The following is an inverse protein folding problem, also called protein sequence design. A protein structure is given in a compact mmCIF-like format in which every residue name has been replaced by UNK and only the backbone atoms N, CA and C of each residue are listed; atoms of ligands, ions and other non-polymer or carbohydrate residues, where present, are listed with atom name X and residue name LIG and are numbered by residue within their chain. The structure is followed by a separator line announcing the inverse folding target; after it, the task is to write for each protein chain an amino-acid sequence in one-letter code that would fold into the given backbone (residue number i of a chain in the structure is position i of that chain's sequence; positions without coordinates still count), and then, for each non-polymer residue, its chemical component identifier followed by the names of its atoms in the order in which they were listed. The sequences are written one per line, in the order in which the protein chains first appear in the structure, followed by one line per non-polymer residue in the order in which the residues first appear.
data_IF_423102394183
#
_entry.id   IF_423102394183
#
_cell.length_a   1.000
_cell.length_b   1.000
_cell.length_c   1.000
_cell.angle_alpha   90.00
_cell.angle_beta   90.00
_cell.angle_gamma   90.00
#
_symmetry.space_group_name_H-M   'P 1'
#
loop_
_entity.id
_entity.type
_entity.pdbx_description
1 polymer ?
#
# COMPACT_ATOMS: atom_id res chain seq x y z
N UNK A 1 10.62 10.76 -5.35
CA UNK A 1 9.62 10.20 -5.58
C UNK A 1 7.86 11.13 -5.00
N UNK A 2 8.43 11.45 -3.97
CA UNK A 2 6.95 12.38 -3.17
C UNK A 2 7.38 13.44 -3.66
N UNK A 3 8.45 14.27 -3.73
CA UNK A 3 8.57 15.65 -4.29
C UNK A 3 7.94 15.53 -6.33
N UNK A 4 8.53 14.76 -6.82
CA UNK A 4 8.10 14.63 -8.05
C UNK A 4 6.73 14.77 -8.07
N UNK A 5 5.90 13.67 -7.39
CA UNK A 5 3.88 13.32 -7.40
C UNK A 5 4.04 14.94 -7.20
N UNK A 6 3.95 15.33 -5.85
CA UNK A 6 3.53 16.87 -5.46
C UNK A 6 3.64 17.73 -6.49
N UNK A 7 4.81 18.16 -7.79
CA UNK A 7 5.15 18.91 -8.40
C UNK A 7 4.59 18.71 -9.57
N UNK A 8 3.92 17.16 -9.79
CA UNK A 8 3.10 17.06 -11.15
C UNK A 8 1.88 17.04 -10.91
N UNK A 9 1.21 16.99 -9.81
CA UNK A 9 -0.21 17.28 -9.51
C UNK A 9 -0.36 17.42 -7.90
N UNK A 10 -1.38 18.18 -7.79
CA UNK A 10 -2.32 18.79 -6.54
C UNK A 10 -3.09 17.38 -5.89
N UNK A 11 -2.49 16.68 -4.99
CA UNK A 11 -2.80 15.71 -4.48
C UNK A 11 -2.48 15.25 -2.64
N UNK A 12 -3.17 14.56 -2.14
CA UNK A 12 -2.50 14.00 -1.11
C UNK A 12 -1.97 12.93 -0.59
N UNK A 13 -0.32 13.10 -0.69
CA UNK A 13 0.56 12.28 -0.35
C UNK A 13 0.47 11.64 0.79
N UNK A 14 0.30 10.20 1.00
CA UNK A 14 0.61 9.13 2.33
C UNK A 14 1.46 8.43 2.59
N UNK A 15 2.69 8.60 2.95
CA UNK A 15 4.31 7.43 3.19
C UNK A 15 3.61 6.63 4.26
N UNK A 16 3.39 5.25 3.49
CA UNK A 16 3.33 4.50 4.43
C UNK A 16 4.40 3.62 5.03
N UNK A 17 5.46 4.30 6.19
CA UNK A 17 6.58 3.69 6.84
C UNK A 17 5.92 2.61 7.84
N UNK A 18 6.79 1.35 7.56
CA UNK A 18 6.78 -0.11 8.15
C UNK A 18 7.71 -0.78 8.02
N UNK A 19 9.16 0.24 8.20
CA UNK A 19 10.64 0.00 7.97
C UNK A 19 10.71 -1.57 8.82
N UNK A 20 10.46 -1.07 10.36
CA UNK A 20 10.27 -1.97 11.56
C UNK A 20 9.42 -3.45 11.23
N UNK A 21 8.95 -3.69 10.36
CA UNK A 21 7.69 -4.67 10.02
C UNK A 21 8.68 -5.19 9.10
N UNK A 22 9.81 -4.46 8.53
CA UNK A 22 10.22 -4.89 7.22
C UNK A 22 12.20 -5.62 7.00
N UNK A 23 12.23 -5.35 8.34
CA UNK A 23 13.68 -5.85 8.49
C UNK A 23 14.26 -7.04 8.21
N UNK A 24 15.16 -7.04 7.68
CA UNK A 24 16.01 -8.28 7.72
C UNK A 24 16.62 -8.97 8.55
N UNK A 25 17.00 -9.75 9.22
CA UNK A 25 17.25 -10.70 8.62
C UNK A 25 15.75 -11.43 7.72
N UNK A 26 15.04 -11.53 8.59
CA UNK A 26 13.63 -12.49 8.38
C UNK A 26 12.74 -12.09 7.48
N UNK A 27 13.26 -12.72 6.20
CA UNK A 27 12.33 -11.59 5.07
C UNK A 27 10.94 -13.00 4.86
N UNK A 28 11.08 -14.25 5.27
CA UNK A 28 9.35 -14.84 5.65
C UNK A 28 8.44 -14.12 6.40
N UNK A 29 9.14 -13.35 7.73
CA UNK A 29 8.33 -12.76 9.08
C UNK A 29 8.27 -11.10 7.79
N UNK A 30 8.83 -10.63 7.09
CA UNK A 30 8.25 -9.08 6.63
C UNK A 30 7.21 -9.89 4.82
N UNK A 31 7.73 -10.86 4.36
CA UNK A 31 6.73 -11.65 3.85
C UNK A 31 5.55 -11.62 4.25
N UNK A 32 5.28 -12.28 5.67
CA UNK A 32 3.91 -12.19 6.38
C UNK A 32 3.23 -10.72 6.59
N UNK A 33 4.00 -10.15 6.96
CA UNK A 33 3.75 -8.75 7.51
C UNK A 33 3.21 -7.60 6.34
N UNK A 34 3.27 -7.99 5.60
CA UNK A 34 2.64 -7.13 4.16
C UNK A 34 1.16 -7.23 4.31
N UNK A 35 0.60 -8.24 4.73
CA UNK A 35 -0.80 -8.78 4.82
C UNK A 35 -1.29 -7.79 5.79
N UNK A 36 -0.71 -8.29 7.38
CA UNK A 36 -0.96 -6.94 8.55
C UNK A 36 -1.06 -5.82 7.86
N UNK A 37 0.01 -5.10 7.39
CA UNK A 37 0.41 -4.05 6.74
C UNK A 37 -1.14 -3.48 5.73
N UNK A 38 -1.53 -4.38 4.88
CA UNK A 38 -2.23 -4.13 3.95
C UNK A 38 -3.35 -3.58 4.50
N UNK A 39 -4.02 -4.75 5.66
CA UNK A 39 -5.35 -4.39 6.30
C UNK A 39 -5.23 -2.83 7.27
N UNK A 40 -4.07 -3.03 7.76
CA UNK A 40 -3.81 -1.47 8.81
C UNK A 40 -3.93 -0.20 7.99
N UNK A 41 -3.62 -0.20 6.45
CA UNK A 41 -3.32 0.92 5.98
C UNK A 41 -5.39 0.81 5.05
N UNK A 42 -6.10 -0.64 4.82
CA UNK A 42 -7.25 -0.46 4.51
C UNK A 42 -8.27 0.23 5.77
N UNK A 43 -7.89 -0.08 7.24
CA UNK A 43 -8.70 0.60 8.09
C UNK A 43 -8.43 2.10 7.83
N UNK A 44 -7.26 2.67 7.76
CA UNK A 44 -7.24 3.99 7.57
C UNK A 44 -8.26 4.51 5.84
N UNK A 45 -7.90 4.07 5.30
CA UNK A 45 -8.84 4.72 3.93
C UNK A 45 -10.25 4.11 4.08
N UNK A 46 -10.98 3.31 5.16
CA UNK A 46 -12.24 3.14 6.00
C UNK A 46 -12.33 4.38 6.71
N UNK A 47 -11.47 4.99 7.18
CA UNK A 47 -11.31 6.31 8.18
C UNK A 47 -11.66 7.34 7.61
N UNK A 48 -10.64 7.31 6.47
CA UNK A 48 -10.68 8.58 5.79
C UNK A 48 -12.43 8.97 4.94
N UNK A 49 -12.40 7.66 4.56
CA UNK A 49 -13.96 7.77 3.61
C UNK A 49 -14.88 7.95 4.49
N UNK A 50 -15.32 7.49 5.82
CA UNK A 50 -16.04 7.89 6.92
C UNK A 50 -15.95 9.19 6.72
N UNK A 51 -15.41 9.91 7.05
CA UNK A 51 -15.00 11.19 7.90
C UNK A 51 -15.04 12.49 7.40
N UNK A 52 -14.19 11.86 5.84
CA UNK A 52 -14.31 12.89 4.86
C UNK A 52 -14.76 12.66 3.12
N UNK A 53 -15.61 11.51 3.34
CA UNK A 53 -16.53 11.81 1.93
C UNK A 53 -15.56 11.17 0.82
N UNK A 54 -14.20 10.73 1.07
CA UNK A 54 -13.69 10.25 -0.06
C UNK A 54 -13.63 9.13 -0.42
N UNK A 55 -14.15 8.84 -1.76
CA UNK A 55 -14.36 7.72 -2.68
C UNK A 55 -13.12 6.47 -2.78
N UNK A 56 -13.77 5.17 -3.10
CA UNK A 56 -12.30 4.18 -2.81
C UNK A 56 -11.28 4.34 -4.23
N UNK A 57 -12.65 4.95 -5.51
CA UNK A 57 -12.27 5.16 -6.73
C UNK A 57 -11.43 6.25 -6.86
N UNK A 58 -10.90 7.64 -5.59
CA UNK A 58 -9.63 8.28 -5.10
C UNK A 58 -8.63 8.06 -5.00
N UNK A 59 -8.20 6.88 -4.73
CA UNK A 59 -7.43 6.38 -3.61
C UNK A 59 -6.17 5.91 -5.54
N UNK A 60 -4.95 5.74 -5.24
CA UNK A 60 -3.91 5.54 -5.95
C UNK A 60 -3.02 4.68 -5.07
N UNK A 61 -2.72 3.28 -5.04
CA UNK A 61 -1.62 2.58 -4.14
C UNK A 61 -0.81 2.37 -4.94
N UNK A 62 0.46 2.81 -4.34
CA UNK A 62 1.90 2.64 -5.22
C UNK A 62 2.78 1.82 -4.49
N UNK A 63 3.48 0.53 -4.61
CA UNK A 63 3.71 -0.45 -3.67
C UNK A 63 5.83 -1.35 -4.64
N UNK A 64 6.57 -0.53 -4.03
CA UNK A 64 7.77 -1.47 -4.34
C UNK A 64 8.38 -2.51 -3.50
N UNK A 65 8.68 -3.69 -4.48
CA UNK A 65 9.70 -4.83 -4.16
C UNK A 65 8.09 -5.66 -2.86
N UNK A 66 8.19 -5.85 -1.43
CA UNK A 66 7.18 -6.48 -0.91
C UNK A 66 5.99 -5.57 -0.70
N UNK A 67 6.36 -3.92 -1.01
CA UNK A 67 5.18 -3.20 -0.49
C UNK A 67 4.49 -3.23 -1.80
N UNK A 68 4.86 -3.95 -2.94
CA UNK A 68 3.70 -3.83 -4.16
C UNK A 68 2.07 -5.06 -4.00
N UNK A 69 2.70 -6.38 -2.44
CA UNK A 69 2.01 -7.16 -1.83
C UNK A 69 0.99 -6.66 -0.86
N UNK A 70 2.29 -5.81 -0.39
CA UNK A 70 1.19 -4.46 1.10
C UNK A 70 -0.10 -3.79 0.21
N UNK A 71 0.08 -3.17 -1.04
CA UNK A 71 -0.66 -2.65 -1.92
C UNK A 71 -1.94 -3.78 -2.08
N UNK A 72 -1.86 -4.52 -2.81
CA UNK A 72 -2.32 -5.85 -3.04
C UNK A 72 -3.56 -6.34 -2.38
N UNK A 73 -2.86 -6.69 -0.70
CA UNK A 73 -3.18 -7.00 0.01
C UNK A 73 -4.66 -5.87 0.85
N UNK A 74 -4.32 -4.54 0.72
CA UNK A 74 -4.95 -3.25 0.57
C UNK A 74 -6.44 -3.19 -0.30
N UNK A 75 -5.89 -3.49 -1.72
CA UNK A 75 -6.59 -3.80 -2.85
C UNK A 75 -7.96 -5.01 -2.58
N UNK A 76 -7.90 -6.22 -1.81
CA UNK A 76 -8.13 -7.31 -1.23
C UNK A 76 -9.35 -6.43 0.00
N UNK A 77 -9.10 -5.87 0.75
CA UNK A 77 -9.97 -5.04 1.74
C UNK A 77 -10.90 -3.85 1.06
N UNK A 78 -10.21 -3.35 0.15
CA UNK A 78 -11.11 -2.23 -0.43
C UNK A 78 -11.53 -2.53 -1.97
N UNK A 79 -12.86 -2.54 -2.07
CA UNK A 79 -13.41 -2.63 -2.93
C UNK A 79 -13.52 -1.08 -3.93
N UNK A 80 -12.81 -1.35 -5.22
CA UNK A 80 -13.18 -0.23 -6.80
C UNK A 80 -12.00 0.79 -6.32
N UNK A 81 -10.91 0.08 -5.49
CA UNK A 81 -9.07 1.31 -5.76
C UNK A 81 -8.82 1.48 -7.16
N UNK A 82 -9.15 2.43 -7.53
CA UNK A 82 -8.86 2.92 -8.92
C UNK A 82 -7.41 2.70 -9.61
N UNK A 83 -6.63 2.39 -9.07
CA UNK A 83 -5.27 2.18 -9.46
C UNK A 83 -4.45 1.59 -8.35
N UNK A 84 -3.77 0.29 -8.82
CA UNK A 84 -2.26 -0.37 -7.81
C UNK A 84 -1.22 -0.26 -8.74
N UNK A 85 -0.06 0.41 -8.63
CA UNK A 85 0.94 0.23 -9.25
C UNK A 85 1.70 -0.85 -8.36
N UNK A 86 2.41 -1.78 -8.92
CA UNK A 86 3.30 -2.80 -8.60
C UNK A 86 4.74 -2.29 -8.85
N UNK A 87 5.26 -1.42 -8.58
CA UNK A 87 7.33 -1.45 -9.01
C UNK A 87 7.94 -2.35 -8.62
N UNK A 88 8.32 -3.38 -9.43
CA UNK A 88 9.34 -4.70 -9.14
C UNK A 88 8.90 -5.45 -7.86
N UNK A 89 7.23 -5.97 -8.23
CA UNK A 89 7.35 -6.94 -7.16
C UNK A 89 8.17 -8.08 -6.24
N UNK A 90 8.12 -8.01 -5.16
CA UNK A 90 9.12 -9.33 -4.90
C UNK A 90 8.02 -10.55 -5.38
N UNK A 91 9.45 -11.79 -5.87
CA UNK A 91 8.61 -13.16 -6.34
C UNK A 91 8.50 -14.04 -5.15
N UNK A 92 9.68 -13.96 -4.09
CA UNK A 92 9.93 -15.15 -3.54
C UNK A 92 9.11 -14.82 -2.63
N UNK A 93 8.32 -16.22 -1.78
CA UNK A 93 6.58 -16.38 -1.19
C UNK A 93 5.54 -16.12 -1.53
N UNK A 94 5.49 -14.80 -2.98
CA UNK A 94 4.45 -14.63 -3.48
C UNK A 94 4.17 -15.46 -4.86
N UNK A 95 4.98 -15.88 -5.70
CA UNK A 95 5.33 -16.71 -6.84
C UNK A 95 4.80 -18.13 -6.62
N UNK A 96 3.71 -18.02 -7.36
CA UNK A 96 3.34 -20.09 -7.31
C UNK A 96 3.38 -20.73 -9.01
#
# INVERSE_FOLDING_TARGET
MTEALLFMEDLNLIVVDWENGAQLPNYVQAAANTQLIGKQIALLIRMINFNKGVAPEDYHLIGFSLGAHVAGFTGMEISNISRITGLDPAAPLFEG
#
